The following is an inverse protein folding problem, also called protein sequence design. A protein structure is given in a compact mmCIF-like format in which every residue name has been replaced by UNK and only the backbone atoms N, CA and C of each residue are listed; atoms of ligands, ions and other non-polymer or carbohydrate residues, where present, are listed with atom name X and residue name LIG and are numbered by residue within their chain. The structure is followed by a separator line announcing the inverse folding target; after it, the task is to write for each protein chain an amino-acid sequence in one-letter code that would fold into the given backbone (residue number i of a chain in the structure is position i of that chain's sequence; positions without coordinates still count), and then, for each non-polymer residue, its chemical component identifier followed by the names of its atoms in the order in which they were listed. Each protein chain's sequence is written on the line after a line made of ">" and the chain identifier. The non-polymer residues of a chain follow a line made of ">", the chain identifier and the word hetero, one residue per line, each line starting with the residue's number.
data_IF_345506820626
#
_entry.id   IF_345506820626
#
_cell.length_a   1.000
_cell.length_b   1.000
_cell.length_c   1.000
_cell.angle_alpha   90.00
_cell.angle_beta   90.00
_cell.angle_gamma   90.00
#
_symmetry.space_group_name_H-M   'P 1'
#
loop_
_entity.id
_entity.type
_entity.pdbx_description
1 polymer ?
#
# COMPACT_ATOMS: atom_id res chain seq x y z
N UNK A 1 -0.33 -11.77 -1.56
CA UNK A 1 -1.62 -11.30 -0.89
C UNK A 1 -2.80 -12.19 -0.84
N UNK A 2 -3.92 -11.91 0.30
CA UNK A 2 -4.87 -12.85 -0.04
C UNK A 2 -5.96 -12.59 0.06
N UNK A 3 -6.78 -11.58 0.33
CA UNK A 3 -7.96 -11.10 -0.47
C UNK A 3 -8.14 -10.42 -2.41
N UNK A 4 -8.77 -10.45 -3.03
CA UNK A 4 -8.97 -9.55 -3.59
C UNK A 4 -9.12 -8.03 -4.09
N UNK A 5 -9.14 -7.31 -2.57
CA UNK A 5 -9.26 -6.03 -3.05
C UNK A 5 -7.33 -5.62 -2.07
N UNK A 6 -7.37 -4.28 -2.16
CA UNK A 6 -6.21 -4.08 -1.46
C UNK A 6 -6.45 -2.04 -1.23
N UNK A 7 -5.68 -1.67 -0.48
CA UNK A 7 -5.83 -0.67 -0.27
C UNK A 7 -3.95 0.32 0.11
N UNK A 8 -3.23 1.15 -0.71
CA UNK A 8 -2.32 1.18 -0.39
C UNK A 8 -2.21 2.78 -0.08
N UNK A 9 -0.81 3.36 1.15
CA UNK A 9 -1.19 4.60 1.94
C UNK A 9 0.43 4.52 1.69
N UNK A 10 0.59 5.77 1.29
CA UNK A 10 1.78 6.31 1.35
C UNK A 10 1.73 8.17 2.39
N UNK A 11 2.71 7.97 2.87
CA UNK A 11 3.07 9.25 4.19
C UNK A 11 4.30 9.68 4.07
N UNK A 12 4.75 11.14 4.20
CA UNK A 12 5.99 11.53 5.23
C UNK A 12 5.64 11.52 6.23
N UNK A 13 6.12 11.86 7.34
CA UNK A 13 6.43 11.61 8.87
C UNK A 13 7.43 12.66 9.20
N UNK A 14 7.42 14.19 9.47
CA UNK A 14 8.52 14.66 10.34
C UNK A 14 9.56 14.12 11.53
N UNK A 15 10.65 14.56 11.21
CA UNK A 15 11.58 13.92 12.47
C UNK A 15 11.10 14.04 13.63
N UNK A 16 10.64 15.13 14.37
CA UNK A 16 10.26 14.85 15.87
C UNK A 16 9.07 14.49 15.68
N UNK A 17 7.69 13.77 14.73
CA UNK A 17 6.45 13.28 15.17
C UNK A 17 6.81 11.59 14.70
N UNK A 18 8.11 11.44 14.56
CA UNK A 18 8.25 10.34 14.08
C UNK A 18 8.07 8.54 15.00
N UNK A 19 8.39 9.19 16.63
CA UNK A 19 8.36 8.33 17.74
C UNK A 19 6.83 7.96 18.08
N UNK A 20 5.35 9.16 17.89
CA UNK A 20 4.40 8.93 18.03
C UNK A 20 3.61 8.37 17.17
N UNK A 21 3.96 8.54 15.69
CA UNK A 21 3.88 8.05 14.67
C UNK A 21 4.09 6.55 14.34
N UNK A 22 4.99 5.93 14.88
CA UNK A 22 5.00 4.72 14.96
C UNK A 22 4.34 3.77 16.12
N UNK A 23 4.77 4.55 17.33
CA UNK A 23 3.54 4.12 18.40
C UNK A 23 1.98 3.63 18.19
N UNK A 24 1.34 4.96 17.43
CA UNK A 24 0.01 5.19 17.17
C UNK A 24 -0.15 3.98 16.01
N UNK A 25 0.91 4.12 14.56
CA UNK A 25 0.77 2.49 13.57
C UNK A 25 0.75 1.39 14.27
N UNK A 26 1.39 0.85 14.92
CA UNK A 26 1.75 -0.16 15.75
C UNK A 26 1.23 -0.56 16.74
N UNK A 27 0.51 0.21 17.68
CA UNK A 27 -0.25 -0.10 18.45
C UNK A 27 -1.78 0.32 18.32
N UNK A 28 -2.40 1.02 17.93
CA UNK A 28 -3.86 1.34 17.52
C UNK A 28 -3.96 1.31 15.94
N UNK A 29 -3.30 1.58 15.06
CA UNK A 29 -4.12 2.21 13.84
C UNK A 29 -3.92 1.11 13.05
N UNK A 30 -3.16 0.44 12.99
CA UNK A 30 -3.46 -0.98 11.45
C UNK A 30 -4.03 -1.63 13.03
N UNK A 31 -4.05 -1.90 14.26
CA UNK A 31 -5.29 -3.08 14.45
C UNK A 31 -6.47 -2.56 14.56
N UNK A 32 -6.74 -1.41 14.92
CA UNK A 32 -8.11 -1.09 14.65
C UNK A 32 -8.56 -1.21 12.70
N UNK A 33 -7.74 -1.02 11.96
CA UNK A 33 -8.24 -1.29 10.56
C UNK A 33 -8.10 -2.69 10.37
N UNK A 34 -6.85 -3.59 11.11
CA UNK A 34 -7.20 -4.97 10.75
C UNK A 34 -8.81 -5.71 11.49
N UNK A 35 -8.79 -5.21 12.15
CA UNK A 35 -10.03 -5.71 13.05
C UNK A 35 -11.40 -5.81 12.92
N UNK A 36 -11.31 -4.58 11.76
CA UNK A 36 -12.45 -4.11 10.94
C UNK A 36 -12.60 -5.33 10.14
N UNK A 37 -14.54 -5.75 9.48
CA UNK A 37 -14.67 -6.75 8.88
C UNK A 37 -14.44 -6.74 7.34
N UNK A 38 -13.32 -7.53 6.58
CA UNK A 38 -13.00 -7.42 5.65
C UNK A 38 -11.45 -7.25 5.08
N UNK A 39 -11.34 -6.64 6.52
CA UNK A 39 -9.81 -6.55 6.32
C UNK A 39 -9.16 -7.97 6.31
N UNK A 40 -8.20 -7.84 6.16
CA UNK A 40 -7.46 -9.64 6.10
C UNK A 40 -5.67 -9.01 6.66
N UNK A 41 -5.37 -8.57 6.80
CA UNK A 41 -3.83 -7.84 7.24
C UNK A 41 -3.24 -7.00 6.49
N UNK A 42 -2.36 -6.14 7.50
CA UNK A 42 -1.30 -5.04 7.05
C UNK A 42 0.30 -5.32 7.16
N UNK A 43 0.66 -4.33 6.07
CA UNK A 43 2.03 -4.58 6.13
C UNK A 43 2.37 -2.98 5.50
N UNK A 44 3.76 -3.06 6.75
CA UNK A 44 3.97 -1.88 7.02
C UNK A 44 5.30 -1.61 6.35
N UNK A 45 5.53 -0.55 5.63
CA UNK A 45 7.31 -0.44 4.98
C UNK A 45 7.91 0.63 5.51
N UNK A 46 9.24 1.31 5.43
CA UNK A 46 9.79 2.48 5.38
C UNK A 46 10.80 2.94 4.17
N UNK A 47 10.70 3.59 3.19
CA UNK A 47 11.47 3.76 2.56
C UNK A 47 12.81 3.82 2.86
N UNK A 48 13.53 2.78 1.65
CA UNK A 48 15.21 2.76 1.43
C UNK A 48 15.75 4.11 1.58
N UNK A 49 15.75 4.91 2.45
CA UNK A 49 16.39 6.58 2.10
C UNK A 49 16.14 7.23 3.67
N UNK A 50 17.31 7.85 3.94
CA UNK A 50 17.83 8.45 5.28
C UNK A 50 17.40 10.24 5.17
N UNK A 51 16.81 10.52 4.12
CA UNK A 51 16.63 11.96 3.49
C UNK A 51 14.73 12.52 4.33
N UNK A 52 14.13 11.52 4.27
CA UNK A 52 12.94 11.50 4.86
C UNK A 52 12.50 10.34 4.98
N UNK A 53 11.10 10.32 6.10
CA UNK A 53 10.79 9.37 6.97
C UNK A 53 9.27 9.06 6.04
N UNK A 54 9.21 8.42 5.14
CA UNK A 54 8.42 7.55 4.30
C UNK A 54 7.42 6.62 4.36
N UNK A 55 6.32 6.40 4.55
CA UNK A 55 5.99 5.26 5.19
C UNK A 55 5.12 4.73 3.97
N UNK A 56 4.77 3.24 3.43
CA UNK A 56 4.07 2.54 2.49
C UNK A 56 3.25 1.67 3.34
N UNK A 57 2.31 1.42 3.15
CA UNK A 57 0.77 0.40 3.59
C UNK A 57 0.35 0.07 2.99
N UNK A 58 0.37 -1.24 3.29
CA UNK A 58 -0.49 -1.99 2.39
C UNK A 58 -1.54 -3.07 3.41
N UNK A 59 -2.89 -2.44 2.84
CA UNK A 59 -3.76 -3.66 3.63
C UNK A 59 -4.23 -4.47 2.64
N UNK A 60 -4.71 -6.03 3.22
CA UNK A 60 -5.19 -6.93 2.52
C UNK A 60 -6.54 -6.83 2.46
N UNK A 61 -7.69 -6.75 1.44
CA UNK A 61 -9.21 -6.88 1.40
C UNK A 61 -9.56 -7.85 1.38
N UNK A 62 -10.53 -8.54 1.45
CA UNK A 62 -11.45 -10.18 1.11
C UNK A 62 -11.87 -9.34 -0.26
N UNK A 63 -12.44 -7.95 -0.66
CA UNK A 63 -13.20 -7.37 -1.52
C UNK A 63 -13.01 -5.98 -2.03
N UNK A 64 -12.84 -5.52 -2.86
CA UNK A 64 -12.79 -3.84 -3.63
C UNK A 64 -14.00 -3.14 -2.54
N UNK A 65 -15.11 -3.91 -2.19
CA UNK A 65 -16.31 -3.54 -1.69
C UNK A 65 -16.01 -3.57 -0.03
N UNK A 66 -14.98 -3.55 0.87
CA UNK A 66 -14.85 -3.44 1.85
C UNK A 66 -14.27 -1.26 2.12
N UNK A 67 -13.97 -1.10 1.12
CA UNK A 67 -13.24 0.31 0.85
C UNK A 67 -14.87 1.20 1.37
N UNK A 68 -15.73 0.90 1.06
CA UNK A 68 -17.14 1.94 0.40
C UNK A 68 -18.31 1.29 2.00
N UNK A 69 -17.72 0.04 2.42
CA UNK A 69 -19.00 -0.53 3.32
C UNK A 69 -19.11 -0.13 4.84
N UNK A 70 -20.33 -0.43 5.34
CA UNK A 70 -20.50 0.35 6.60
C UNK A 70 -19.57 0.22 7.51
N UNK A 71 -18.80 -0.90 7.91
CA UNK A 71 -17.75 -1.00 8.99
C UNK A 71 -16.48 -0.42 8.42
N UNK A 72 -15.97 -0.09 7.79
CA UNK A 72 -14.92 1.03 7.17
C UNK A 72 -15.36 2.51 7.54
N UNK A 73 -16.40 3.12 6.62
CA UNK A 73 -16.49 4.06 6.91
C UNK A 73 -17.06 4.53 8.31
N UNK A 74 -17.85 3.66 8.84
CA UNK A 74 -17.85 3.84 10.65
C UNK A 74 -16.45 4.22 11.17
N UNK A 75 -15.51 3.31 10.92
CA UNK A 75 -14.38 3.67 11.34
C UNK A 75 -14.17 5.30 10.99
N UNK A 76 -13.57 5.03 9.80
CA UNK A 76 -13.46 6.38 9.39
C UNK A 76 -14.23 7.74 9.63
N UNK A 77 -15.60 7.74 10.16
CA UNK A 77 -15.77 8.73 10.30
C UNK A 77 -16.05 8.67 12.62
N UNK A 78 -15.40 7.95 12.99
CA UNK A 78 -15.31 8.02 14.38
C UNK A 78 -13.80 7.74 14.75
N UNK A 79 -12.89 8.84 13.98
CA UNK A 79 -11.43 8.76 14.75
C UNK A 79 -11.30 8.71 15.86
N UNK A 80 -10.05 7.96 16.57
CA UNK A 80 -9.83 8.15 17.60
C UNK A 80 -8.99 9.09 18.17
N UNK A 81 -8.35 9.71 19.00
CA UNK A 81 -8.09 10.71 19.63
C UNK A 81 -6.84 10.76 19.09
N UNK A 82 -6.33 9.58 19.10
CA UNK A 82 -4.26 9.54 18.64
C UNK A 82 -4.83 9.65 17.22
N UNK A 83 -5.38 9.20 16.76
CA UNK A 83 -5.88 9.28 14.96
C UNK A 83 -5.76 10.79 14.53
N UNK A 84 -6.74 11.46 15.29
CA UNK A 84 -7.04 12.82 15.49
C UNK A 84 -5.54 14.07 15.44
N UNK A 85 -5.06 13.30 16.11
CA UNK A 85 -3.38 14.20 16.48
C UNK A 85 -2.70 13.69 15.65
N UNK A 86 -2.71 12.70 14.93
CA UNK A 86 -1.77 12.02 14.09
C UNK A 86 -1.95 12.43 12.68
N UNK A 87 -3.28 12.13 12.09
CA UNK A 87 -3.80 12.33 10.77
C UNK A 87 -2.87 13.73 9.87
N UNK A 88 -3.31 14.81 10.80
CA UNK A 88 -3.39 16.08 10.23
C UNK A 88 -1.60 16.65 10.20
N UNK A 89 -0.74 15.86 10.62
CA UNK A 89 0.84 15.69 10.92
C UNK A 89 1.40 15.15 9.38
N UNK A 90 0.54 14.35 8.69
CA UNK A 90 0.55 13.14 8.09
C UNK A 90 1.40 14.51 6.63
N UNK A 91 2.89 14.39 5.92
CA UNK A 91 2.86 14.76 4.62
C UNK A 91 2.93 14.11 3.23
N UNK A 92 2.66 14.96 2.24
CA UNK A 92 2.47 13.97 0.84
C UNK A 92 1.16 12.60 0.90
N UNK A 93 0.37 13.05 1.67
CA UNK A 93 -0.48 11.73 1.83
C UNK A 93 -1.19 11.51 0.57
N UNK A 94 -0.85 10.30 0.00
CA UNK A 94 -1.21 9.48 -1.21
C UNK A 94 -2.30 8.31 -0.66
N UNK A 95 -3.85 7.81 -0.85
CA UNK A 95 -4.15 6.33 -1.04
C UNK A 95 -4.73 6.05 -2.00
N UNK A 96 -5.17 4.91 -2.32
CA UNK A 96 -6.04 4.33 -3.13
C UNK A 96 -6.17 3.01 -2.43
N UNK A 97 -7.06 2.60 -3.13
CA UNK A 97 -7.23 1.32 -3.32
C UNK A 97 -8.32 0.62 -4.36
N UNK A 98 -8.51 -0.38 -4.44
CA UNK A 98 -9.34 -1.16 -5.61
C UNK A 98 -9.21 -2.97 -5.46
N UNK A 99 -8.97 -3.58 -6.94
CA UNK A 99 -9.39 -4.88 -7.10
C UNK A 99 -7.59 -5.16 -7.72
N UNK A 100 -7.36 -6.26 -7.50
CA UNK A 100 -6.13 -7.05 -7.36
C UNK A 100 -6.35 -7.29 -9.00
N UNK A 101 -5.93 -7.09 -9.93
CA UNK A 101 -5.76 -7.61 -11.72
C UNK A 101 -5.26 -8.40 -11.96
N UNK A 102 -3.77 -8.59 -11.58
CA UNK A 102 -2.93 -9.38 -11.52
C UNK A 102 -2.12 -9.88 -10.62
N UNK A 103 -1.92 -11.10 -10.27
CA UNK A 103 -0.98 -11.95 -9.46
C UNK A 103 -0.08 -13.06 -9.73
N UNK A 104 1.90 -13.15 -9.71
CA UNK A 104 2.60 -13.89 -10.10
C UNK A 104 3.03 -14.21 -8.83
N UNK A 105 3.95 -15.63 -8.73
CA UNK A 105 4.69 -15.43 -7.67
C UNK A 105 4.18 -16.06 -6.28
N UNK A 106 4.84 -16.33 -5.54
CA UNK A 106 4.62 -16.96 -3.91
C UNK A 106 5.24 -16.56 -2.98
N UNK A 107 4.79 -16.40 -2.01
CA UNK A 107 5.18 -15.41 -1.05
C UNK A 107 5.18 -13.86 -0.56
N UNK A 108 5.48 -13.65 0.20
CA UNK A 108 6.06 -12.04 0.65
C UNK A 108 7.70 -11.54 0.96
N UNK A 109 8.16 -10.59 -0.02
CA UNK A 109 9.83 -10.08 0.15
C UNK A 109 9.12 -9.18 1.04
N UNK A 110 10.56 -8.92 2.37
CA UNK A 110 11.11 -7.91 2.79
C UNK A 110 11.17 -6.75 2.58
N UNK A 111 11.86 -6.60 1.61
CA UNK A 111 12.14 -5.88 0.50
C UNK A 111 11.22 -5.58 -0.90
N UNK A 112 10.58 -4.14 -1.65
CA UNK A 112 9.44 -4.22 -2.26
C UNK A 112 9.72 -2.56 -2.73
N UNK A 113 9.27 -2.62 -4.08
CA UNK A 113 9.56 -1.54 -5.31
C UNK A 113 8.04 -1.29 -5.27
N UNK A 114 7.00 -0.01 -4.52
CA UNK A 114 5.81 0.13 -4.94
C UNK A 114 5.99 1.34 -5.70
N UNK A 115 4.92 0.86 -7.22
CA UNK A 115 4.78 2.12 -7.96
C UNK A 115 3.44 2.43 -8.07
N UNK A 116 3.22 3.54 -8.12
CA UNK A 116 1.78 4.47 -8.67
C UNK A 116 2.29 4.60 -10.27
N UNK A 117 1.15 4.12 -10.99
CA UNK A 117 0.70 4.10 -12.50
C UNK A 117 -0.57 4.57 -13.03
N UNK A 118 -0.33 5.47 -13.81
CA UNK A 118 -1.29 6.45 -14.16
C UNK A 118 -2.41 5.67 -15.01
N UNK A 119 -1.98 4.14 -16.18
CA UNK A 119 -2.80 3.25 -16.78
C UNK A 119 -2.46 2.20 -16.00
N UNK A 120 -3.04 1.24 -16.37
CA UNK A 120 -3.13 -0.47 -16.27
C UNK A 120 -2.16 -0.79 -17.76
N UNK A 121 -1.07 -2.06 -17.40
CA UNK A 121 -0.94 -2.25 -19.01
C UNK A 121 -1.83 -3.20 -19.63
N UNK A 122 -1.72 -3.05 -20.30
CA UNK A 122 -3.22 -4.13 -22.04
C UNK A 122 -2.93 -5.45 -20.84
N UNK A 123 -1.93 -5.91 -20.95
CA UNK A 123 -1.90 -7.19 -20.30
C UNK A 123 -1.31 -7.64 -18.99
N UNK A 124 -2.08 -7.03 -17.82
CA UNK A 124 -1.18 -7.16 -16.76
C UNK A 124 -0.57 -8.33 -15.93
N UNK A 125 -1.83 -9.43 -16.19
CA UNK A 125 -1.11 -11.10 -16.10
C UNK A 125 0.61 -11.41 -16.96
N UNK A 126 0.58 -11.52 -17.77
CA UNK A 126 1.75 -11.22 -18.37
C UNK A 126 2.54 -10.12 -17.96
N UNK A 127 2.47 -9.00 -17.42
CA UNK A 127 3.65 -8.25 -17.05
C UNK A 127 4.05 -9.00 -15.84
N UNK A 128 3.19 -9.32 -15.38
CA UNK A 128 3.52 -9.53 -13.40
C UNK A 128 4.04 -11.53 -14.00
N UNK A 129 4.00 -12.14 -14.80
CA UNK A 129 4.94 -13.37 -15.02
C UNK A 129 6.16 -12.81 -15.42
N UNK A 130 6.07 -12.16 -16.33
CA UNK A 130 7.82 -11.58 -16.66
C UNK A 130 8.57 -10.97 -15.82
N UNK A 131 7.69 -10.73 -14.57
CA UNK A 131 8.59 -9.76 -13.65
C UNK A 131 8.97 -10.87 -12.50
N UNK A 132 8.03 -11.57 -12.44
CA UNK A 132 8.74 -12.96 -11.27
C UNK A 132 9.26 -14.02 -11.95
N UNK A 133 9.75 -13.52 -13.23
CA UNK A 133 10.88 -14.64 -13.48
C UNK A 133 12.28 -13.75 -13.62
N UNK A 134 12.09 -12.98 -13.39
CA UNK A 134 13.52 -12.37 -13.06
C UNK A 134 14.53 -12.62 -11.80
N UNK A 135 15.52 -12.73 -11.30
CA UNK A 135 15.71 -13.55 -10.34
C UNK A 135 16.13 -12.84 -9.04
N UNK A 136 16.02 -13.17 -7.78
CA UNK A 136 15.52 -13.18 -6.83
C UNK A 136 13.99 -12.07 -6.80
N UNK A 137 12.95 -12.35 -7.62
CA UNK A 137 11.80 -11.78 -7.27
C UNK A 137 11.06 -12.54 -7.27
N UNK A 138 9.98 -12.49 -5.52
CA UNK A 138 9.42 -13.40 -4.88
C UNK A 138 7.93 -13.04 -5.42
N UNK A 139 7.66 -11.85 -5.35
CA UNK A 139 5.98 -11.76 -5.70
C UNK A 139 6.08 -10.48 -7.00
N UNK A 140 4.70 -10.53 -7.59
CA UNK A 140 4.49 -9.60 -8.30
C UNK A 140 2.88 -9.16 -8.32
N UNK A 141 2.73 -8.43 -7.94
CA UNK A 141 0.89 -7.97 -7.99
C UNK A 141 0.85 -6.85 -8.84
N UNK A 142 -0.33 -6.54 -9.75
CA UNK A 142 -0.97 -5.22 -9.86
C UNK A 142 -2.43 -5.01 -9.56
N UNK A 143 -2.64 -3.92 -9.20
CA UNK A 143 -3.96 -3.38 -8.92
C UNK A 143 -4.97 -2.33 -9.39
N UNK A 144 -5.85 -2.33 -9.89
CA UNK A 144 -6.99 -1.54 -10.48
C UNK A 144 -7.69 -0.41 -9.21
N UNK A 145 -7.11 0.89 -9.23
CA UNK A 145 -7.64 1.36 -8.20
C UNK A 145 -8.96 2.25 -8.31
N UNK A 146 -10.05 1.80 -7.25
CA UNK A 146 -11.56 2.39 -7.49
C UNK A 146 -11.41 3.64 -6.84
N UNK A 147 -11.57 4.57 -7.52
CA UNK A 147 -11.47 6.42 -7.11
C UNK A 147 -13.41 6.68 -6.65
N UNK A 148 -14.18 6.04 -6.85
CA UNK A 148 -15.44 6.30 -6.22
C UNK A 148 -15.42 5.38 -5.07
N UNK A 149 -14.77 4.56 -4.73
CA UNK A 149 -15.28 3.86 -3.59
C UNK A 149 -13.93 4.29 -2.13
N UNK A 150 -12.33 4.81 -3.05
CA UNK A 150 -11.65 5.51 -2.07
C UNK A 150 -12.36 6.47 -2.20
N UNK A 151 -12.52 7.68 -2.74
CA UNK A 151 -13.31 9.31 -2.68
C UNK A 151 -14.53 9.38 -1.78
N UNK A 152 -15.00 8.49 -1.17
CA UNK A 152 -16.36 8.58 -0.07
C UNK A 152 -15.89 9.62 1.11
N UNK A 153 -16.22 10.87 1.15
CA UNK A 153 -16.18 11.91 2.12
C UNK A 153 -16.27 11.58 3.39
N UNK A 154 -15.55 11.35 4.22
CA UNK A 154 -14.88 11.14 6.09
C UNK A 154 -14.67 12.32 7.07
N UNK A 155 -14.85 11.86 8.28
CA UNK A 155 -14.18 13.03 9.06
C UNK A 155 -12.52 12.39 9.25
N UNK A 156 -12.50 11.52 8.91
CA UNK A 156 -10.61 10.96 9.26
C UNK A 156 -10.16 12.08 7.52
N UNK A 157 -10.65 11.65 6.72
CA UNK A 157 -10.19 12.57 5.62
C UNK A 157 -10.51 13.99 5.54
N UNK A 158 -10.93 13.99 6.37
CA UNK A 158 -11.12 15.83 6.30
C UNK A 158 -10.43 16.50 7.23
N UNK A 159 -9.93 15.75 7.95
CA UNK A 159 -8.54 16.01 8.99
C UNK A 159 -6.82 16.21 7.74
N UNK A 160 -6.81 15.99 6.62
CA UNK A 160 -5.72 15.54 5.76
C UNK A 160 -5.62 16.86 4.73
N UNK A 161 -4.61 17.23 4.48
CA UNK A 161 -4.77 18.66 3.63
C UNK A 161 -4.56 18.58 2.04
N UNK A 162 -3.77 17.52 1.86
CA UNK A 162 -3.73 17.06 0.23
C UNK A 162 -4.12 15.70 0.23
N UNK A 163 -4.79 14.62 -0.34
CA UNK A 163 -4.64 13.76 -0.65
C UNK A 163 -4.94 13.41 -2.11
N UNK A 164 -3.29 13.11 -2.72
CA UNK A 164 -3.21 12.59 -3.66
C UNK A 164 -3.92 11.19 -4.36
N UNK A 165 -4.07 10.76 -5.47
CA UNK A 165 -4.49 9.64 -5.95
C UNK A 165 -3.64 8.74 -6.95
N UNK A 166 -4.25 7.64 -7.66
CA UNK A 166 -3.57 7.21 -8.62
C UNK A 166 -4.51 6.07 -9.35
N UNK A 167 -3.99 5.64 -10.75
CA UNK A 167 -5.17 4.77 -11.45
C UNK A 167 -4.62 3.36 -10.72
N UNK A 168 -3.18 2.73 -10.46
CA UNK A 168 -3.06 1.67 -10.48
C UNK A 168 -2.23 1.45 -9.09
N UNK A 169 -1.27 0.35 -9.23
CA UNK A 169 -0.25 -0.11 -8.35
C UNK A 169 0.30 -1.45 -9.09
N UNK A 170 1.86 -0.79 -9.01
CA UNK A 170 2.65 -2.02 -9.50
C UNK A 170 3.17 -2.07 -8.13
N UNK A 171 3.11 -3.35 -8.10
CA UNK A 171 3.90 -3.85 -6.34
C UNK A 171 4.95 -4.89 -7.05
N UNK A 172 6.31 -5.11 -6.55
CA UNK A 172 7.08 -6.08 -6.98
C UNK A 172 7.85 -5.98 -5.40
N UNK A 173 7.80 -7.49 -5.43
CA UNK A 173 8.68 -7.79 -3.89
C UNK A 173 10.05 -8.84 -4.26
N UNK A 174 11.00 -8.79 -3.87
CA UNK A 174 12.16 -9.11 -3.43
C UNK A 174 12.26 -9.80 -2.75
N UNK A 175 14.05 -10.45 -2.81
CA UNK A 175 14.99 -10.91 -2.02
C UNK A 175 15.97 -9.24 -1.47
N UNK A 176 15.92 -8.86 -2.40
CA UNK A 176 16.92 -7.75 -2.17
C UNK A 176 16.42 -6.73 -3.52
N UNK A 177 17.69 -5.47 -2.66
CA UNK A 177 17.45 -4.15 -3.96
C UNK A 177 17.66 -4.99 -5.49
N UNK A 178 18.79 -5.20 -5.82
CA UNK A 178 19.53 -5.59 -6.88
C UNK A 178 18.14 -6.79 -7.92
N UNK A 179 17.14 -7.32 -7.23
CA UNK A 179 16.51 -8.06 -7.68
C UNK A 179 15.39 -7.16 -8.21
N UNK A 180 15.25 -5.85 -7.27
CA UNK A 180 13.91 -4.99 -7.82
C UNK A 180 14.24 -4.18 -8.29
N UNK A 181 15.44 -3.55 -8.50
CA UNK A 181 16.41 -2.64 -9.97
C UNK A 181 16.21 -3.76 -11.20
N UNK A 182 16.66 -5.25 -11.22
CA UNK A 182 16.28 -5.69 -12.46
C UNK A 182 14.93 -6.25 -12.83
N UNK A 183 14.01 -6.09 -12.17
CA UNK A 183 12.98 -6.09 -12.30
C UNK A 183 12.26 -4.60 -12.93
N UNK A 184 12.62 -3.59 -12.53
CA UNK A 184 12.08 -2.48 -12.96
C UNK A 184 12.68 -2.07 -14.16
N UNK A 185 13.72 -2.63 -14.73
CA UNK A 185 14.64 -2.60 -15.67
C UNK A 185 13.88 -3.45 -16.81
N UNK A 186 13.89 -4.42 -16.69
CA UNK A 186 12.43 -5.64 -17.22
C UNK A 186 11.23 -5.00 -17.72
N UNK A 187 10.98 -4.31 -16.44
CA UNK A 187 9.64 -3.48 -16.50
C UNK A 187 9.51 -2.36 -17.49
N UNK A 188 10.63 -1.76 -17.80
CA UNK A 188 10.73 -0.81 -18.68
C UNK A 188 11.09 -1.06 -20.15
N UNK A 189 11.24 -1.65 -20.04
CA UNK A 189 11.76 -2.60 -21.49
C UNK A 189 9.97 -3.66 -22.16
N UNK A 190 9.32 -3.73 -21.13
CA UNK A 190 8.20 -4.69 -21.89
C UNK A 190 6.94 -3.92 -21.78
N UNK A 191 7.24 -2.70 -20.95
CA UNK A 191 5.84 -2.08 -20.78
C UNK A 191 6.03 -0.32 -20.77
N UNK A 192 7.25 0.02 -21.26
CA UNK A 192 7.21 1.62 -22.00
C UNK A 192 6.44 2.12 -21.41
N UNK A 193 5.53 2.43 -21.95
CA UNK A 193 4.59 3.50 -21.78
C UNK A 193 3.36 3.60 -20.63
N UNK A 194 3.84 2.25 -19.80
CA UNK A 194 2.78 2.12 -18.66
C UNK A 194 4.37 2.80 -17.54
N UNK A 195 5.26 2.45 -17.81
CA UNK A 195 6.58 2.93 -17.19
C UNK A 195 7.04 4.38 -16.85
N UNK A 196 6.64 5.11 -18.45
CA UNK A 196 7.17 6.54 -18.43
C UNK A 196 6.62 7.50 -17.42
N UNK A 197 5.11 6.76 -17.65
CA UNK A 197 4.05 7.75 -16.83
C UNK A 197 4.36 6.62 -14.97
N UNK A 198 4.73 5.82 -14.47
CA UNK A 198 4.94 5.42 -13.47
C UNK A 198 5.27 6.37 -12.38
N UNK A 199 5.34 6.83 -10.94
CA UNK A 199 5.99 7.39 -10.06
C UNK A 199 7.11 7.09 -10.10
N UNK A 200 7.87 8.00 -9.50
CA UNK A 200 9.80 7.87 -9.26
C UNK A 200 9.41 6.46 -8.46
N UNK A 201 10.65 5.10 -9.20
CA UNK A 201 10.56 4.29 -8.32
C UNK A 201 11.53 4.01 -7.05
N UNK A 202 10.83 3.83 -5.84
CA UNK A 202 11.17 3.71 -4.19
C UNK A 202 11.25 2.78 -3.74
N UNK A 203 12.45 2.38 -3.06
CA UNK A 203 12.65 0.80 -2.69
C UNK A 203 12.00 0.79 -0.92
N UNK A 204 11.47 0.20 -1.00
CA UNK A 204 10.78 0.02 0.98
C UNK A 204 11.24 -1.26 1.60
N UNK A 205 11.49 -1.20 2.67
CA UNK A 205 12.05 -2.54 3.85
C UNK A 205 10.88 -2.49 4.62
N UNK A 206 10.34 -3.66 5.17
CA UNK A 206 9.52 -4.35 6.17
C UNK A 206 9.51 -4.29 7.13
N UNK A 207 8.84 -3.28 7.98
CA UNK A 207 9.14 -2.55 9.48
C UNK A 207 7.58 -3.49 10.26
N UNK A 208 6.87 -3.78 9.73
CA UNK A 208 5.95 -4.70 10.76
C UNK A 208 4.22 -5.15 9.96
N UNK A 209 4.22 -6.17 10.66
CA UNK A 209 2.58 -6.84 9.72
C UNK A 209 1.86 -7.74 10.24
N UNK A 210 0.90 -7.30 10.70
CA UNK A 210 -0.66 -7.61 11.21
C UNK A 210 -1.56 -8.67 10.41
N UNK A 211 -1.68 -9.90 10.80
CA UNK A 211 -2.59 -10.53 10.67
C UNK A 211 -3.99 -10.59 10.91
N UNK A 212 -4.96 -10.56 10.29
CA UNK A 212 -6.75 -10.30 11.13
C UNK A 212 -6.54 -11.80 12.08
N UNK A 213 -6.33 -13.03 11.53
CA UNK A 213 -6.57 -13.94 12.49
C UNK A 213 -5.68 -14.20 14.01
N UNK A 214 -4.16 -13.08 13.93
CA UNK A 214 -3.36 -13.05 15.01
C UNK A 214 -4.52 -12.12 16.12
N UNK A 215 -4.62 -11.45 16.06
CA UNK A 215 -5.92 -10.50 16.52
C UNK A 215 -6.78 -10.95 17.84
N UNK A 216 -7.11 -11.58 17.45
CA UNK A 216 -8.41 -12.46 18.12
C UNK A 216 -7.60 -13.29 19.59
N UNK A 217 -6.37 -12.79 19.62
CA UNK A 217 -5.99 -13.82 20.91
C UNK A 217 -5.73 -13.10 22.31
N UNK A 218 -6.36 -11.81 21.69
CA UNK A 218 -6.61 -10.81 23.61
C UNK A 218 -7.84 -11.30 24.20
#
# INVERSE_FOLDING_TARGET
>A
MRGAGFLAIWSDVEAHDLTDYRHWLTREHTTERVTTRGFLASRVFRAARDDINRFFILYELEAPEVLDGDAYLARLNAPTPWSQRIMPKLGNFIRGGGIMVARAGRGEGATIMALRIEALPEDPATLARALVACDGVAAVQIGATDEARTSVPTTEKGMRRNEGFFAGLLLIEGLDVASLRGALQRARAIAPDVMDHASEPEVYHGMFALDARIVDFG
#
